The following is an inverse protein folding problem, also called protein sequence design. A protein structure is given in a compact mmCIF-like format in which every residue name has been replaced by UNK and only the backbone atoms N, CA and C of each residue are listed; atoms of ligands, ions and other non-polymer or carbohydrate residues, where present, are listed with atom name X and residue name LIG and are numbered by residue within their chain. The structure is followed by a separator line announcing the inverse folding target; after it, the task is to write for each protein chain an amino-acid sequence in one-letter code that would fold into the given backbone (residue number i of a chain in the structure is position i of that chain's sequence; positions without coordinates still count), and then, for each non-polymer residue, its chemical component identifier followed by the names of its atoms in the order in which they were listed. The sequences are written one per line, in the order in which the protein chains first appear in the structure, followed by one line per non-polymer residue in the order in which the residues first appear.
data_IF_305992193610
#
_entry.id   IF_305992193610
#
_cell.length_a   1.000
_cell.length_b   1.000
_cell.length_c   1.000
_cell.angle_alpha   90.00
_cell.angle_beta   90.00
_cell.angle_gamma   90.00
#
_symmetry.space_group_name_H-M   'P 1'
#
loop_
_entity.id
_entity.type
_entity.pdbx_description
1 polymer ?
#
# COMPACT_ATOMS: atom_id res chain seq x y z
N UNK A 1 -28.20 -12.34 34.03
CA UNK A 1 -26.87 -12.27 33.73
C UNK A 1 -26.21 -12.74 32.75
N UNK A 2 -26.30 -13.78 32.32
CA UNK A 2 -25.67 -14.38 31.07
C UNK A 2 -26.39 -13.83 29.73
N UNK A 3 -27.72 -13.37 29.56
CA UNK A 3 -28.44 -12.85 28.68
C UNK A 3 -28.08 -11.41 28.30
N UNK A 4 -28.02 -10.84 28.78
CA UNK A 4 -27.63 -9.29 28.96
C UNK A 4 -25.74 -9.19 28.48
N UNK A 5 -24.96 -10.32 28.99
CA UNK A 5 -23.54 -10.22 28.39
C UNK A 5 -23.31 -10.99 27.25
N UNK A 6 -24.61 -11.69 26.38
CA UNK A 6 -24.87 -12.49 25.53
C UNK A 6 -25.18 -11.04 24.47
N UNK A 7 -26.22 -10.52 24.98
CA UNK A 7 -26.68 -9.31 23.84
C UNK A 7 -25.70 -8.18 23.79
N UNK A 8 -24.85 -7.79 24.79
CA UNK A 8 -23.83 -6.48 24.82
C UNK A 8 -23.13 -6.97 23.76
N UNK A 9 -22.46 -8.27 24.13
CA UNK A 9 -21.67 -8.94 22.43
C UNK A 9 -21.83 -9.26 21.17
N UNK A 10 -23.37 -9.29 21.33
CA UNK A 10 -24.17 -9.04 19.69
C UNK A 10 -23.98 -7.50 19.13
N UNK A 11 -24.83 -6.67 20.31
CA UNK A 11 -24.36 -5.62 19.92
C UNK A 11 -23.39 -5.00 18.96
N UNK A 12 -22.13 -5.34 20.43
CA UNK A 12 -20.58 -4.57 19.96
C UNK A 12 -20.32 -5.43 18.74
N UNK A 13 -20.82 -6.73 18.35
CA UNK A 13 -20.02 -7.21 17.18
C UNK A 13 -21.14 -6.89 16.10
N UNK A 14 -21.96 -6.39 16.31
CA UNK A 14 -22.43 -5.60 14.73
C UNK A 14 -22.38 -3.97 14.88
N UNK A 15 -22.25 -3.72 15.65
CA UNK A 15 -21.46 -1.57 15.70
C UNK A 15 -20.06 -1.99 15.27
N UNK A 16 -19.77 -3.10 15.64
CA UNK A 16 -18.10 -3.37 14.79
C UNK A 16 -18.26 -3.75 12.85
N UNK A 17 -18.98 -4.45 13.12
CA UNK A 17 -19.55 -4.76 11.24
C UNK A 17 -20.01 -3.78 10.78
N UNK A 18 -20.86 -3.14 11.32
CA UNK A 18 -20.97 -1.62 10.74
C UNK A 18 -20.42 -0.58 10.46
N UNK A 19 -19.65 -0.44 11.33
CA UNK A 19 -18.51 0.63 11.05
C UNK A 19 -16.78 0.06 10.49
N UNK A 20 -16.19 -0.67 10.29
CA UNK A 20 -15.51 -1.45 9.75
C UNK A 20 -15.05 -1.26 8.34
N UNK A 21 -13.96 -1.39 8.10
CA UNK A 21 -13.44 -0.84 6.87
C UNK A 21 -12.14 -1.80 6.70
N UNK A 22 -12.55 -2.67 5.27
CA UNK A 22 -10.89 -3.73 4.64
C UNK A 22 -10.99 -2.77 3.56
N UNK A 23 -9.68 -2.71 3.13
CA UNK A 23 -9.33 -2.54 1.35
C UNK A 23 -7.94 -2.28 1.20
N UNK A 24 -7.55 -2.26 -0.08
CA UNK A 24 -5.84 -2.25 -0.18
C UNK A 24 -5.37 -1.28 -0.81
N UNK A 25 -4.25 -1.03 -0.91
CA UNK A 25 -3.97 0.59 -1.83
C UNK A 25 -2.80 0.53 -2.28
N UNK A 26 -2.08 1.32 -3.16
CA UNK A 26 -0.60 1.20 -3.74
C UNK A 26 -0.01 1.79 -3.16
N UNK A 27 0.78 2.24 -2.75
CA UNK A 27 1.73 3.34 -2.37
C UNK A 27 3.47 3.33 -2.72
N UNK A 28 3.43 4.54 -3.53
CA UNK A 28 4.71 4.81 -4.44
C UNK A 28 5.94 5.46 -3.18
N UNK A 29 7.20 5.59 -3.22
CA UNK A 29 8.02 5.46 -1.94
C UNK A 29 8.58 6.87 -1.90
N UNK A 30 8.03 7.69 -0.78
CA UNK A 30 8.17 8.96 -0.58
C UNK A 30 6.52 9.95 -0.50
N UNK A 31 6.33 9.08 -1.40
CA UNK A 31 4.79 9.49 -1.74
C UNK A 31 3.54 9.47 -0.40
N UNK A 32 3.22 10.48 0.06
CA UNK A 32 1.99 10.10 1.19
C UNK A 32 0.34 9.78 0.53
N UNK A 33 0.05 8.87 1.53
CA UNK A 33 -0.95 7.91 1.31
C UNK A 33 -2.49 9.29 1.16
N UNK A 34 -2.84 8.71 -0.31
CA UNK A 34 -3.60 10.18 -0.60
C UNK A 34 -5.35 9.64 -0.21
N UNK A 35 -5.21 8.55 1.15
CA UNK A 35 -6.88 7.85 1.04
C UNK A 35 -7.44 7.35 0.06
N UNK A 36 -6.86 6.56 -1.35
CA UNK A 36 -7.17 5.94 -2.19
C UNK A 36 -7.36 4.84 -2.05
N UNK A 37 -8.63 4.07 -2.23
CA UNK A 37 -7.92 2.81 -2.43
C UNK A 37 -8.34 2.27 -3.56
N UNK A 38 -7.50 1.01 -4.00
CA UNK A 38 -7.97 -0.17 -5.17
C UNK A 38 -9.16 -1.05 -4.93
N UNK A 39 -9.43 -1.51 -3.40
CA UNK A 39 -11.00 -2.28 -3.17
C UNK A 39 -10.99 -1.59 -1.96
N UNK A 40 -12.30 -1.88 -1.61
CA UNK A 40 -12.67 -1.40 -0.28
C UNK A 40 -14.21 -2.18 -0.31
N UNK A 41 -13.84 -2.72 0.95
CA UNK A 41 -15.40 -3.32 1.70
C UNK A 41 -15.53 -2.55 3.11
N UNK A 42 -16.29 -2.14 3.46
CA UNK A 42 -17.01 -0.38 4.45
C UNK A 42 -18.45 -1.15 4.92
N UNK A 43 -18.50 -0.94 6.15
CA UNK A 43 -19.93 -1.34 6.78
C UNK A 43 -20.71 0.28 6.53
N UNK A 44 -21.75 0.15 6.38
CA UNK A 44 -22.68 1.29 6.12
C UNK A 44 -22.88 2.10 7.10
N UNK A 45 -22.30 2.12 8.18
CA UNK A 45 -21.96 3.22 8.88
C UNK A 45 -20.82 3.38 9.05
N UNK A 46 -19.69 3.35 7.95
CA UNK A 46 -18.51 3.49 8.18
C UNK A 46 -18.18 5.16 7.85
N UNK A 47 -17.55 5.67 8.65
CA UNK A 47 -16.94 7.49 8.39
C UNK A 47 -15.86 7.73 7.64
N UNK A 48 -15.79 7.71 6.83
CA UNK A 48 -14.32 7.97 5.79
C UNK A 48 -13.86 9.69 5.76
N UNK A 49 -12.37 8.92 6.23
CA UNK A 49 -11.32 9.42 6.84
C UNK A 49 -10.12 9.41 6.35
N UNK A 50 -9.59 8.64 5.43
CA UNK A 50 -8.26 7.63 4.92
C UNK A 50 -7.46 8.76 4.77
N UNK A 51 -7.84 10.19 4.26
CA UNK A 51 -7.18 10.96 3.76
C UNK A 51 -6.29 11.80 5.31
N UNK A 52 -6.55 11.64 6.26
CA UNK A 52 -5.95 11.87 7.77
C UNK A 52 -4.71 10.80 8.15
N UNK A 53 -4.78 9.59 7.36
CA UNK A 53 -3.66 8.40 7.97
C UNK A 53 -2.31 9.58 7.42
N UNK A 54 -2.26 9.44 5.97
CA UNK A 54 -1.15 10.91 5.45
C UNK A 54 0.36 10.02 6.04
N UNK A 55 0.42 9.09 6.00
CA UNK A 55 1.98 8.14 6.13
C UNK A 55 2.29 7.86 4.63
N UNK A 56 3.46 7.93 4.88
CA UNK A 56 4.64 8.13 3.45
C UNK A 56 5.51 6.59 4.05
N UNK A 57 5.83 6.02 2.78
CA UNK A 57 6.38 4.87 3.33
C UNK A 57 7.97 5.13 2.86
N UNK A 58 9.46 5.07 3.03
CA UNK A 58 10.65 5.39 3.13
C UNK A 58 11.47 4.53 1.96
N UNK A 59 10.77 3.24 1.40
CA UNK A 59 11.36 2.26 0.90
C UNK A 59 11.23 0.72 1.95
N UNK A 60 11.64 -0.08 1.44
CA UNK A 60 11.31 -1.38 2.11
C UNK A 60 12.91 -2.19 2.04
N UNK A 61 12.57 -3.33 2.80
CA UNK A 61 14.52 -4.06 2.81
C UNK A 61 13.72 -5.74 3.41
N UNK A 62 14.29 -6.53 2.72
CA UNK A 62 13.86 -7.80 2.67
C UNK A 62 15.49 -8.89 2.36
N UNK A 63 15.79 -9.47 3.31
CA UNK A 63 16.99 -10.61 3.75
C UNK A 63 16.05 -11.62 2.97
N UNK A 64 17.13 -11.89 1.74
CA UNK A 64 17.43 -13.06 1.03
C UNK A 64 18.40 -14.16 1.41
N UNK A 65 17.88 -14.84 1.50
CA UNK A 65 18.59 -16.28 1.85
C UNK A 65 18.99 -16.97 0.54
N UNK A 66 19.90 -17.60 0.49
CA UNK A 66 20.34 -18.59 -0.75
C UNK A 66 19.16 -19.12 -1.25
N UNK A 67 18.80 -19.54 -2.71
CA UNK A 67 17.82 -19.81 -3.19
C UNK A 67 16.94 -18.67 -3.08
N UNK A 68 16.94 -17.77 -3.11
CA UNK A 68 16.04 -16.54 -2.78
C UNK A 68 14.71 -16.29 -1.91
N UNK A 69 15.07 -17.56 -0.56
CA UNK A 69 14.21 -17.22 0.43
C UNK A 69 13.92 -16.65 1.18
N UNK A 70 12.74 -15.73 1.15
CA UNK A 70 12.40 -14.52 1.47
C UNK A 70 12.37 -14.24 3.03
N UNK A 71 13.13 -13.46 3.71
CA UNK A 71 13.17 -13.23 5.42
C UNK A 71 12.21 -12.44 5.71
N UNK A 72 12.34 -11.86 6.62
CA UNK A 72 10.68 -10.47 7.25
C UNK A 72 10.91 -9.24 6.07
N UNK A 73 9.71 -8.59 5.47
CA UNK A 73 9.87 -7.31 5.38
C UNK A 73 9.95 -6.57 6.34
N UNK A 74 11.00 -5.65 6.14
CA UNK A 74 10.72 -4.28 6.83
C UNK A 74 11.02 -3.18 5.85
N UNK A 75 9.16 -2.53 6.32
CA UNK A 75 9.25 -1.19 5.59
C UNK A 75 9.35 0.00 6.55
N UNK A 76 9.86 1.08 6.52
CA UNK A 76 10.29 2.49 7.38
C UNK A 76 8.84 3.02 6.80
N UNK A 77 8.14 3.31 8.25
CA UNK A 77 6.85 4.49 7.58
C UNK A 77 7.47 5.83 8.12
N UNK A 78 7.09 7.16 8.50
CA UNK A 78 6.81 8.28 8.00
C UNK A 78 5.16 8.93 8.30
N UNK A 79 5.01 9.37 9.39
CA UNK A 79 3.93 10.56 9.30
C UNK A 79 4.15 11.39 10.56
N UNK A 80 3.09 12.62 10.14
CA UNK A 80 3.11 13.38 11.47
C UNK A 80 1.53 13.18 12.12
N UNK A 81 1.79 13.61 13.70
CA UNK A 81 1.06 13.05 15.04
C UNK A 81 -0.16 14.36 14.73
N UNK A 82 -1.17 14.25 15.46
CA UNK A 82 -1.74 15.40 15.87
C UNK A 82 -1.68 16.53 16.43
N UNK A 83 -0.15 16.43 16.96
CA UNK A 83 0.17 17.60 17.57
C UNK A 83 1.53 18.50 16.27
N UNK A 84 1.48 17.58 15.19
CA UNK A 84 2.13 17.94 14.01
C UNK A 84 3.55 17.64 13.93
N UNK A 85 4.16 16.85 15.13
CA UNK A 85 5.09 16.16 15.20
C UNK A 85 5.79 15.02 14.34
N UNK A 86 6.89 15.17 13.64
CA UNK A 86 6.62 13.92 12.81
C UNK A 86 7.46 12.60 13.71
N UNK A 87 6.85 11.79 13.39
CA UNK A 87 6.27 10.25 13.32
C UNK A 87 7.86 9.18 12.91
N UNK A 88 8.03 7.82 12.98
CA UNK A 88 8.26 7.03 12.24
C UNK A 88 8.42 5.63 12.65
N UNK A 89 8.16 4.90 12.15
CA UNK A 89 8.22 3.28 12.68
C UNK A 89 8.79 2.15 11.64
N UNK A 90 9.18 1.26 12.00
CA UNK A 90 8.95 -0.26 10.86
C UNK A 90 8.24 -0.89 11.22
N UNK A 91 7.20 -1.41 9.61
CA UNK A 91 6.46 -2.22 9.88
C UNK A 91 6.84 -2.94 8.92
N UNK A 92 5.71 -4.69 9.02
CA UNK A 92 6.40 -5.42 8.09
C UNK A 92 5.21 -6.65 8.34
N UNK A 93 5.51 -7.84 7.82
CA UNK A 93 5.02 -9.22 7.71
C UNK A 93 3.65 -8.87 8.84
N UNK A 94 4.40 -9.21 10.00
CA UNK A 94 3.44 -9.38 11.21
C UNK A 94 3.24 -8.22 12.28
N UNK A 95 3.83 -7.02 11.33
CA UNK A 95 4.19 -5.54 12.50
C UNK A 95 3.23 -4.69 11.84
N UNK A 96 1.96 -4.37 12.02
CA UNK A 96 1.55 -3.00 11.27
C UNK A 96 1.64 -2.02 12.16
N UNK A 97 1.40 -0.75 11.38
CA UNK A 97 1.32 0.69 11.65
C UNK A 97 -0.31 0.61 12.00
N UNK A 98 -0.09 0.94 13.34
CA UNK A 98 -1.39 1.81 14.18
C UNK A 98 -2.04 3.51 14.06
N UNK A 99 -2.74 3.79 13.24
CA UNK A 99 -3.25 4.99 12.80
C UNK A 99 -4.42 4.98 12.89
N UNK A 100 -4.95 6.08 13.68
CA UNK A 100 -6.55 6.42 13.48
C UNK A 100 -7.55 5.49 13.96
N UNK A 101 -7.21 4.46 14.41
CA UNK A 101 -7.82 2.64 14.53
C UNK A 101 -7.55 1.92 13.22
N UNK A 102 -6.78 2.09 12.15
CA UNK A 102 -6.34 0.99 11.37
C UNK A 102 -5.31 0.66 11.74
N UNK A 103 -5.43 -0.66 11.13
CA UNK A 103 -4.15 -1.61 11.16
C UNK A 103 -3.39 -1.78 9.75
N UNK A 104 -2.47 -1.31 9.19
CA UNK A 104 -2.09 -0.86 7.87
C UNK A 104 -0.78 -1.81 7.87
N UNK A 105 -0.76 -2.92 7.06
CA UNK A 105 0.26 -4.11 6.77
C UNK A 105 0.68 -4.29 5.80
N UNK A 106 2.23 -4.54 5.48
CA UNK A 106 2.40 -4.58 4.55
C UNK A 106 2.29 -5.71 3.60
N UNK A 107 1.99 -6.07 2.52
CA UNK A 107 1.45 -7.05 1.55
C UNK A 107 2.76 -7.52 0.48
N UNK A 108 2.72 -8.98 0.76
CA UNK A 108 3.89 -9.74 -0.58
C UNK A 108 3.82 -8.42 -1.83
N UNK A 109 2.99 -7.77 -2.15
CA UNK A 109 2.82 -6.98 -3.62
C UNK A 109 3.81 -5.45 -3.71
N UNK A 110 5.23 -5.89 -3.71
CA UNK A 110 6.05 -4.94 -3.76
C UNK A 110 7.41 -5.36 -4.50
N UNK A 111 7.62 -3.81 -5.34
CA UNK A 111 8.28 -3.79 -6.23
C UNK A 111 8.94 -2.63 -7.24
N UNK A 112 8.76 -2.63 -8.45
CA UNK A 112 9.44 -1.66 -9.05
C UNK A 112 7.87 -0.46 -9.31
N UNK A 113 8.34 0.66 -9.26
CA UNK A 113 7.05 1.55 -9.63
C UNK A 113 7.50 2.98 -10.16
N UNK A 114 8.17 2.62 -11.44
CA UNK A 114 8.61 3.84 -12.18
C UNK A 114 7.72 5.39 -11.94
N UNK A 115 8.01 6.30 -11.99
CA UNK A 115 7.41 7.70 -11.88
C UNK A 115 7.32 7.83 -13.31
N UNK A 116 6.05 8.26 -13.78
CA UNK A 116 6.23 8.95 -15.19
C UNK A 116 5.53 10.22 -15.40
N UNK A 117 5.64 10.48 -15.93
CA UNK A 117 5.33 12.02 -16.14
C UNK A 117 4.72 12.16 -17.57
N UNK A 118 3.01 12.04 -17.61
CA UNK A 118 2.77 12.73 -18.90
C UNK A 118 2.69 14.00 -19.54
N UNK A 119 2.67 14.70 -20.62
CA UNK A 119 3.01 16.17 -20.79
C UNK A 119 2.29 16.17 -22.08
N UNK A 120 0.82 16.91 -22.23
CA UNK A 120 0.02 17.08 -23.53
C UNK A 120 0.75 18.13 -24.38
N UNK A 121 0.28 18.22 -25.25
CA UNK A 121 0.32 19.57 -26.07
C UNK A 121 -0.57 20.25 -25.95
N UNK A 122 -1.55 20.62 -25.13
CA UNK A 122 -2.52 21.55 -24.43
C UNK A 122 -2.87 20.78 -23.23
N UNK A 123 -2.91 21.82 -21.80
CA UNK A 123 -3.08 21.36 -20.64
C UNK A 123 -1.86 20.73 -19.39
N UNK A 124 -2.49 20.25 -18.31
CA UNK A 124 -1.57 19.77 -17.37
C UNK A 124 -0.65 18.97 -17.43
N UNK A 125 0.28 18.82 -17.21
CA UNK A 125 1.04 17.70 -17.37
C UNK A 125 0.56 16.90 -15.94
N UNK A 126 0.51 15.65 -16.11
CA UNK A 126 0.21 14.29 -14.83
C UNK A 126 1.21 13.61 -14.72
N UNK A 127 1.85 13.62 -13.40
CA UNK A 127 2.39 12.44 -12.62
C UNK A 127 1.63 11.26 -11.90
N UNK A 128 2.17 10.12 -12.70
CA UNK A 128 1.91 8.82 -12.06
C UNK A 128 2.91 8.01 -11.85
N UNK A 129 2.50 7.15 -11.13
CA UNK A 129 3.62 5.41 -10.57
C UNK A 129 3.03 4.59 -11.40
N UNK A 130 3.44 4.09 -12.33
CA UNK A 130 3.09 2.63 -13.08
C UNK A 130 3.51 1.43 -12.14
N UNK A 131 2.71 0.58 -11.32
CA UNK A 131 3.17 -0.62 -10.43
C UNK A 131 3.29 -1.62 -11.01
N UNK A 132 3.96 -2.14 -11.27
CA UNK A 132 4.97 -3.22 -12.25
C UNK A 132 4.61 -4.64 -11.17
N UNK A 133 4.56 -6.08 -11.59
CA UNK A 133 4.01 -7.20 -10.68
C UNK A 133 4.98 -7.09 -9.80
N UNK A 134 5.00 -7.98 -8.85
CA UNK A 134 5.91 -8.11 -7.55
C UNK A 134 7.08 -8.70 -8.17
N UNK A 135 8.06 -8.13 -7.48
CA UNK A 135 9.64 -8.60 -7.62
C UNK A 135 10.11 -8.90 -6.35
N UNK A 136 11.08 -10.66 -6.57
CA UNK A 136 11.41 -10.67 -7.73
C UNK A 136 10.20 -12.15 -8.18
N UNK A 137 9.33 -12.27 -7.82
CA UNK A 137 8.23 -13.76 -8.34
C UNK A 137 7.79 -13.47 -9.35
N UNK A 138 7.81 -12.68 -10.23
CA UNK A 138 7.15 -11.61 -11.26
C UNK A 138 8.61 -11.50 -12.31
N UNK A 139 9.68 -11.85 -11.68
CA UNK A 139 10.40 -11.23 -12.73
C UNK A 139 10.99 -11.00 -14.24
N UNK A 140 10.19 -12.04 -14.58
CA UNK A 140 10.19 -12.20 -16.32
C UNK A 140 8.87 -11.34 -16.82
N UNK A 141 8.36 -10.62 -15.94
CA UNK A 141 6.71 -10.08 -16.42
C UNK A 141 6.78 -8.99 -15.76
N UNK A 142 8.51 -7.90 -15.75
CA UNK A 142 8.20 -6.48 -15.34
C UNK A 142 7.80 -5.70 -16.25
N UNK A 143 6.36 -6.06 -17.04
CA UNK A 143 6.12 -4.85 -17.35
C UNK A 143 4.12 -4.91 -17.33
N UNK A 144 3.81 -3.39 -17.79
CA UNK A 144 2.36 -3.31 -17.58
C UNK A 144 1.94 -2.29 -18.51
N UNK A 145 0.49 -2.14 -19.00
CA UNK A 145 0.22 -0.96 -19.70
C UNK A 145 -0.53 -0.85 -18.82
N UNK A 146 0.18 1.33 -19.60
CA UNK A 146 -0.68 2.21 -19.03
C UNK A 146 -1.27 3.00 -19.74
N UNK A 147 -2.35 3.03 -19.09
CA UNK A 147 -3.76 4.00 -19.66
C UNK A 147 -3.24 5.38 -19.27
N UNK A 148 -3.20 5.91 -20.85
CA UNK A 148 -2.93 7.58 -20.54
C UNK A 148 -4.07 8.70 -20.50
N UNK A 149 -4.01 9.64 -19.99
CA UNK A 149 -4.81 10.33 -19.81
C UNK A 149 -5.80 10.88 -20.69
N UNK A 150 -4.97 10.97 -22.22
CA UNK A 150 -5.89 11.13 -23.61
C UNK A 150 -6.56 9.93 -24.06
N UNK A 151 -6.42 8.78 -23.63
CA UNK A 151 -7.00 7.26 -23.83
C UNK A 151 -6.42 6.83 -24.17
N UNK A 152 -4.86 6.75 -24.33
CA UNK A 152 -4.53 6.07 -25.04
C UNK A 152 -3.69 5.19 -23.86
N UNK A 153 -2.74 3.82 -24.51
CA UNK A 153 -1.65 3.46 -23.85
C UNK A 153 -0.65 3.06 -23.83
N UNK A 154 0.06 3.11 -23.32
CA UNK A 154 1.36 2.91 -23.46
C UNK A 154 2.27 1.30 -22.58
N UNK A 155 3.01 1.02 -23.33
CA UNK A 155 3.20 -0.29 -22.64
C UNK A 155 4.91 -0.38 -21.86
N UNK A 156 4.88 -0.05 -20.65
CA UNK A 156 5.70 0.18 -19.68
C UNK A 156 6.80 -1.27 -18.99
N UNK A 157 7.89 -1.71 -19.29
CA UNK A 157 8.41 -2.63 -19.45
C UNK A 157 10.12 -2.27 -18.74
N UNK A 158 10.27 -3.05 -17.58
CA UNK A 158 11.23 -2.61 -16.94
C UNK A 158 12.18 -3.97 -17.25
N UNK A 159 13.72 -3.38 -17.56
CA UNK A 159 14.15 -4.07 -17.94
C UNK A 159 15.53 -4.08 -17.68
N UNK A 160 16.38 -5.38 -16.82
CA UNK A 160 17.67 -5.43 -15.70
C UNK A 160 18.39 -6.27 -16.37
N UNK A 161 19.99 -5.68 -16.60
CA UNK A 161 21.30 -6.55 -17.15
C UNK A 161 21.90 -7.12 -16.15
N UNK A 162 21.88 -7.19 -15.12
CA UNK A 162 22.18 -8.12 -14.16
C UNK A 162 20.92 -8.51 -13.27
N UNK A 163 21.21 -9.74 -12.51
CA UNK A 163 20.73 -10.41 -11.61
C UNK A 163 20.51 -9.42 -10.40
N UNK A 164 19.14 -8.99 -9.97
CA UNK A 164 19.18 -7.55 -8.73
C UNK A 164 19.53 -8.75 -7.52
N UNK A 165 19.05 -10.34 -7.13
CA UNK A 165 19.15 -10.84 -6.19
C UNK A 165 19.59 -11.95 -6.64
N UNK A 166 20.76 -12.69 -5.83
CA UNK A 166 21.47 -13.49 -5.55
C UNK A 166 20.65 -14.90 -5.69
N UNK A 167 20.75 -15.70 -7.01
CA UNK A 167 20.43 -16.66 -7.08
C UNK A 167 20.58 -18.01 -6.47
N UNK A 168 21.97 -17.86 -6.04
CA UNK A 168 22.37 -18.85 -5.26
C UNK A 168 22.63 -18.90 -3.42
#
# INVERSE_FOLDING_TARGET
MAHLALLTLVVLVAVGRLTALDGRFELTEGVPFDGQLLDRDAGPLHVDRLQRLAFRHEGFEIDYAPGRKRGATRNTVTWQDDTGQAQSAVIGDHHPLLLQGHRIYTSPNKGFAPLLRWVPDQGAAVLGAVHLPSFPMHELRQSREWPLPDGRSAWVQLQTDAALIDPQ
#
